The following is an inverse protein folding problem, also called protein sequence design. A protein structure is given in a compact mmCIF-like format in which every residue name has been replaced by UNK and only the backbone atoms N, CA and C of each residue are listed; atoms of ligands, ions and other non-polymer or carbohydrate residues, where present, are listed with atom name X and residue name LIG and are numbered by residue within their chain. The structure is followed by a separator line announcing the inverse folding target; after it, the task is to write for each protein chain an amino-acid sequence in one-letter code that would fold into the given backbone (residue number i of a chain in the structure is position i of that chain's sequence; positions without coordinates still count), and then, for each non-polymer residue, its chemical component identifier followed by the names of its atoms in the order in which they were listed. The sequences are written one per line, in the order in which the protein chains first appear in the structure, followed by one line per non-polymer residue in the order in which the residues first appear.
data_IF_112895846748
#
_entry.id   IF_112895846748
#
_cell.length_a   1.000
_cell.length_b   1.000
_cell.length_c   1.000
_cell.angle_alpha   90.00
_cell.angle_beta   90.00
_cell.angle_gamma   90.00
#
_symmetry.space_group_name_H-M   'P 1'
#
loop_
_entity.id
_entity.type
_entity.pdbx_description
1 polymer ?
#
# COMPACT_ATOMS: atom_id res chain seq x y z
N UNK A 1 37.82 36.51 36.25
CA UNK A 1 37.15 36.71 34.69
C UNK A 1 38.54 35.91 33.77
N UNK A 2 37.69 35.10 32.95
CA UNK A 2 36.34 34.17 32.76
C UNK A 2 36.78 32.97 32.12
N UNK A 3 36.07 32.07 32.89
CA UNK A 3 36.78 30.61 32.08
C UNK A 3 34.76 30.76 31.25
N UNK A 4 34.97 30.91 30.01
CA UNK A 4 33.83 30.19 29.23
C UNK A 4 33.78 28.96 29.16
N UNK A 5 32.45 28.22 29.22
CA UNK A 5 32.13 27.09 28.90
C UNK A 5 31.56 26.80 27.65
N UNK A 6 32.43 25.58 27.49
CA UNK A 6 31.70 24.89 25.87
C UNK A 6 30.69 24.08 26.31
N UNK A 7 29.64 24.42 25.89
CA UNK A 7 28.54 23.99 25.95
C UNK A 7 28.04 22.61 24.93
N UNK A 8 27.72 21.41 25.34
CA UNK A 8 27.76 20.22 24.30
C UNK A 8 26.47 20.50 22.42
N UNK A 9 26.77 20.78 21.70
CA UNK A 9 26.12 20.90 20.36
C UNK A 9 25.62 19.33 20.02
N UNK A 10 26.30 18.23 20.25
CA UNK A 10 26.01 17.01 20.40
C UNK A 10 24.81 16.27 21.05
N UNK A 11 24.57 16.76 22.13
CA UNK A 11 23.05 16.24 22.70
C UNK A 11 21.67 16.08 22.15
N UNK A 12 21.63 17.51 21.43
CA UNK A 12 20.09 17.76 20.65
C UNK A 12 19.76 16.83 19.71
N UNK A 13 20.43 16.22 18.79
CA UNK A 13 20.30 15.38 17.53
C UNK A 13 19.70 14.21 18.16
N UNK A 14 20.70 13.35 19.07
CA UNK A 14 20.62 12.28 19.94
C UNK A 14 18.77 12.25 21.07
N UNK A 15 18.44 13.07 21.31
CA UNK A 15 17.37 13.36 22.06
C UNK A 15 16.22 13.43 21.23
N UNK A 16 15.97 14.11 20.30
CA UNK A 16 14.66 14.20 18.84
C UNK A 16 14.80 12.90 18.11
N UNK A 17 15.75 12.12 17.81
CA UNK A 17 15.83 10.93 17.36
C UNK A 17 15.27 9.78 18.07
N UNK A 18 15.50 9.85 19.64
CA UNK A 18 15.02 9.15 20.90
C UNK A 18 13.66 9.16 20.74
N UNK A 19 13.27 10.60 20.92
CA UNK A 19 11.72 10.77 20.75
C UNK A 19 10.86 10.42 19.81
N UNK A 20 11.76 10.54 18.86
CA UNK A 20 10.80 10.03 17.53
C UNK A 20 10.69 8.35 17.26
N UNK A 21 11.71 7.56 17.80
CA UNK A 21 11.32 6.48 18.31
C UNK A 21 10.66 5.79 19.26
N UNK A 22 10.58 6.66 20.50
CA UNK A 22 9.61 5.96 21.46
C UNK A 22 8.09 6.18 21.17
N UNK A 23 7.88 7.20 20.38
CA UNK A 23 6.54 7.53 19.87
C UNK A 23 5.29 6.47 18.72
N UNK A 24 6.70 5.77 17.94
CA UNK A 24 6.67 4.92 17.10
C UNK A 24 6.74 3.29 17.41
N UNK A 25 6.94 3.35 18.93
CA UNK A 25 6.72 2.37 19.61
C UNK A 25 5.24 2.39 20.65
N UNK A 26 4.95 2.85 20.62
CA UNK A 26 3.55 3.64 21.33
C UNK A 26 2.58 3.38 20.44
N UNK A 27 2.95 3.89 19.47
CA UNK A 27 1.77 3.43 18.08
C UNK A 27 1.85 2.30 17.21
N UNK A 28 2.75 1.57 17.61
CA UNK A 28 1.91 -0.18 17.08
C UNK A 28 3.29 -0.08 16.18
N UNK A 29 4.11 1.36 16.19
CA UNK A 29 5.05 1.23 14.03
C UNK A 29 4.07 2.08 13.49
N UNK A 30 3.38 2.76 12.93
CA UNK A 30 2.37 3.59 12.89
C UNK A 30 2.72 4.69 12.52
N UNK A 31 3.37 4.95 11.05
CA UNK A 31 3.95 6.19 10.34
C UNK A 31 3.43 7.03 9.30
N UNK A 32 3.86 8.28 9.20
CA UNK A 32 3.87 8.72 7.41
C UNK A 32 4.34 7.91 6.56
N UNK A 33 3.58 8.23 5.69
CA UNK A 33 3.44 6.78 4.69
C UNK A 33 4.08 8.21 3.08
N UNK A 34 5.11 8.08 2.42
CA UNK A 34 5.78 8.40 1.17
C UNK A 34 4.70 8.04 0.18
N UNK A 35 4.30 8.97 -0.93
CA UNK A 35 3.25 8.59 -1.43
C UNK A 35 3.99 9.62 -3.35
N UNK A 36 3.37 8.89 -4.25
CA UNK A 36 3.37 9.62 -6.08
C UNK A 36 1.80 10.05 -5.94
N UNK A 37 1.37 11.07 -6.72
CA UNK A 37 0.48 10.79 -7.79
C UNK A 37 0.47 10.59 -9.18
N UNK A 38 -0.18 9.37 -8.92
CA UNK A 38 -0.10 8.33 -10.06
C UNK A 38 -1.00 9.03 -11.13
N UNK A 39 -2.20 9.77 -11.27
CA UNK A 39 -3.09 10.09 -11.56
C UNK A 39 -3.80 10.82 -11.04
N UNK A 40 -4.46 11.89 -11.45
CA UNK A 40 -5.52 13.13 -10.95
C UNK A 40 -6.82 12.95 -12.31
N UNK A 41 -8.12 12.68 -11.93
CA UNK A 41 -8.56 13.32 -13.02
C UNK A 41 -8.66 15.21 -12.60
N UNK A 42 -8.78 15.68 -14.04
CA UNK A 42 -9.21 17.29 -14.13
C UNK A 42 -8.04 18.09 -12.92
N UNK A 43 -6.84 17.38 -12.87
CA UNK A 43 -6.11 18.52 -12.46
C UNK A 43 -5.58 19.63 -13.17
N UNK A 44 -5.37 21.07 -12.41
CA UNK A 44 -4.93 22.26 -13.26
C UNK A 44 -4.13 22.45 -13.05
N UNK A 45 -3.01 22.63 -14.81
CA UNK A 45 -1.75 22.47 -14.91
C UNK A 45 -0.46 21.38 -13.99
N UNK A 46 0.67 21.90 -14.15
CA UNK A 46 2.00 20.56 -14.53
C UNK A 46 2.30 20.39 -13.06
N UNK A 47 2.53 21.27 -12.11
CA UNK A 47 2.66 21.38 -10.81
C UNK A 47 1.28 21.67 -9.49
N UNK A 48 0.23 21.48 -9.84
CA UNK A 48 -0.76 21.36 -8.66
C UNK A 48 -0.97 19.94 -8.11
N UNK A 49 -0.96 18.91 -8.07
CA UNK A 49 -0.86 17.65 -7.37
C UNK A 49 0.52 17.25 -6.84
N UNK A 50 1.36 18.39 -6.71
CA UNK A 50 2.59 18.39 -5.84
C UNK A 50 2.39 18.71 -4.08
N UNK A 51 1.24 19.59 -4.65
CA UNK A 51 0.56 20.08 -3.28
C UNK A 51 0.03 19.45 -2.23
N UNK A 52 -0.63 18.33 -2.75
CA UNK A 52 -0.87 17.07 -2.40
C UNK A 52 0.12 16.59 -0.81
N UNK A 53 1.51 16.57 -1.61
CA UNK A 53 2.61 16.05 -0.71
C UNK A 53 3.19 17.15 0.93
N UNK A 54 3.06 17.92 0.71
CA UNK A 54 3.29 18.70 1.74
C UNK A 54 2.42 19.32 2.34
N UNK A 55 2.11 18.39 3.79
CA UNK A 55 0.77 18.70 4.72
C UNK A 55 0.84 20.04 5.45
N UNK A 56 0.16 20.60 4.63
CA UNK A 56 0.18 22.40 4.77
C UNK A 56 -1.48 22.90 4.60
N UNK A 57 -1.51 23.87 4.59
CA UNK A 57 -2.88 24.48 4.13
C UNK A 57 -2.53 25.77 2.97
N UNK A 58 -1.08 26.10 3.30
CA UNK A 58 -0.56 27.50 1.72
C UNK A 58 -1.06 27.00 0.55
N UNK A 59 -1.14 26.11 0.20
CA UNK A 59 -1.09 25.55 -1.33
C UNK A 59 -2.52 24.37 -1.22
N UNK A 60 -2.85 24.55 -2.04
CA UNK A 60 -4.13 23.23 -2.51
C UNK A 60 -3.90 22.85 -3.57
N UNK A 61 -3.93 21.56 -4.04
CA UNK A 61 -4.52 20.80 -5.29
C UNK A 61 -5.61 21.14 -5.28
N UNK A 62 -6.50 21.99 -6.76
CA UNK A 62 -7.38 22.70 -7.31
C UNK A 62 -7.87 21.92 -8.86
N UNK A 63 -8.98 20.95 -9.06
CA UNK A 63 -9.75 20.52 -10.20
C UNK A 63 -10.28 21.87 -11.25
N UNK A 64 -10.07 21.63 -12.33
CA UNK A 64 -11.41 22.19 -13.39
C UNK A 64 -12.33 22.61 -12.68
N UNK A 65 -13.15 22.18 -13.44
CA UNK A 65 -14.83 22.10 -13.74
C UNK A 65 -15.51 21.21 -13.28
N UNK A 66 -15.33 20.07 -12.60
CA UNK A 66 -15.90 18.43 -12.33
C UNK A 66 -16.57 18.39 -10.65
N UNK A 67 -17.93 18.00 -10.52
CA UNK A 67 -18.34 17.85 -9.41
C UNK A 67 -17.86 16.80 -8.94
N UNK A 68 -16.93 15.75 -9.78
CA UNK A 68 -16.90 14.56 -9.10
C UNK A 68 -15.40 14.08 -9.43
N UNK A 69 -13.79 14.04 -8.93
CA UNK A 69 -12.75 14.18 -9.36
C UNK A 69 -11.96 12.44 -8.33
N UNK A 70 -11.03 12.29 -9.06
CA UNK A 70 -10.15 11.10 -8.41
C UNK A 70 -8.90 11.64 -8.50
N UNK A 71 -8.15 11.44 -7.31
CA UNK A 71 -7.13 10.97 -7.08
C UNK A 71 -6.53 9.61 -6.88
N UNK A 72 -5.06 8.68 -7.84
CA UNK A 72 -4.29 7.65 -7.52
C UNK A 72 -3.40 8.25 -6.69
N UNK A 73 -3.20 7.74 -5.58
CA UNK A 73 -2.15 7.86 -4.69
C UNK A 73 -1.10 6.57 -4.78
N UNK A 74 0.26 6.47 -5.39
CA UNK A 74 0.54 5.53 -5.26
C UNK A 74 1.53 5.51 -4.05
N UNK A 75 1.66 4.89 -2.96
CA UNK A 75 2.89 4.27 -1.88
C UNK A 75 3.79 4.13 -2.35
N UNK A 76 4.96 4.68 -1.82
CA UNK A 76 6.20 4.04 -1.78
C UNK A 76 7.03 2.89 -1.39
N UNK A 77 6.39 2.27 -0.84
CA UNK A 77 6.59 0.93 -0.25
C UNK A 77 4.32 0.59 0.18
N UNK A 78 4.87 -1.18 0.19
CA UNK A 78 3.90 -2.00 0.68
C UNK A 78 3.25 -1.27 1.95
N UNK A 79 2.27 -1.16 2.20
CA UNK A 79 1.88 -0.55 3.43
C UNK A 79 0.41 -1.09 4.14
N UNK A 80 0.29 -1.64 5.33
CA UNK A 80 -0.96 -1.74 5.71
C UNK A 80 -1.36 -0.51 6.17
N UNK A 81 -2.56 0.15 5.59
CA UNK A 81 -3.10 1.31 5.72
C UNK A 81 -4.11 1.30 6.97
N UNK A 82 -3.55 2.21 7.76
CA UNK A 82 -4.65 2.47 9.23
C UNK A 82 -4.91 3.65 8.80
N UNK A 83 -4.51 4.72 7.95
CA UNK A 83 -5.43 5.93 8.15
C UNK A 83 -4.99 6.72 7.14
N UNK A 84 -6.23 7.55 7.02
CA UNK A 84 -5.82 8.20 5.49
C UNK A 84 -6.81 9.50 5.92
N UNK A 85 -5.21 10.76 6.30
CA UNK A 85 -5.40 12.04 7.02
C UNK A 85 -5.72 13.17 5.47
N UNK A 86 -6.67 14.18 5.54
CA UNK A 86 -6.88 14.36 4.16
C UNK A 86 -7.34 16.24 4.77
N UNK A 87 -6.57 17.03 4.56
CA UNK A 87 -6.92 18.76 4.84
C UNK A 87 -7.63 19.08 3.66
N UNK A 88 -8.87 18.89 4.12
CA UNK A 88 -9.96 19.47 3.29
C UNK A 88 -10.36 20.59 2.80
N UNK A 89 -10.35 21.19 1.84
CA UNK A 89 -10.43 22.62 1.62
C UNK A 89 -12.25 22.75 0.97
N UNK A 90 -13.24 22.21 0.27
CA UNK A 90 -14.26 22.01 -0.18
C UNK A 90 -15.04 21.01 -0.82
N UNK A 91 -14.30 19.32 -0.52
CA UNK A 91 -15.06 19.12 -1.07
C UNK A 91 -16.34 18.13 0.31
N UNK A 92 -17.49 18.00 -0.37
CA UNK A 92 -18.64 16.81 0.52
C UNK A 92 -18.22 16.02 1.22
N UNK A 93 -17.87 14.87 -0.01
CA UNK A 93 -17.61 13.57 0.13
C UNK A 93 -16.23 12.95 -0.55
N UNK A 94 -15.91 11.87 0.50
CA UNK A 94 -14.86 11.27 -0.43
C UNK A 94 -14.98 9.87 -0.28
N UNK A 95 -14.75 8.84 -1.10
CA UNK A 95 -14.84 7.35 -1.18
C UNK A 95 -13.76 6.92 -1.42
N UNK A 96 -13.03 6.65 -0.42
CA UNK A 96 -11.79 5.52 -0.57
C UNK A 96 -11.79 3.90 -1.27
N UNK A 97 -11.00 3.69 -2.67
CA UNK A 97 -10.98 2.64 -2.64
C UNK A 97 -9.20 1.72 -2.99
N UNK A 98 -9.35 0.65 -2.39
CA UNK A 98 -7.50 0.64 -2.32
C UNK A 98 -7.07 -0.81 -3.31
N UNK A 99 -5.84 -0.35 -3.77
CA UNK A 99 -5.63 -1.67 -4.36
C UNK A 99 -3.93 -2.16 -4.06
N UNK A 100 -3.35 -3.56 -4.35
CA UNK A 100 -2.59 -4.20 -4.09
C UNK A 100 -1.33 -3.60 -5.51
N UNK A 101 -2.06 -3.90 -6.79
CA UNK A 101 -1.66 -3.34 -8.07
C UNK A 101 -2.50 -2.22 -8.69
N UNK A 102 -1.97 -1.69 -9.53
CA UNK A 102 -2.73 -0.17 -9.92
C UNK A 102 -3.39 -0.39 -11.35
N UNK A 103 -4.27 -1.66 -11.18
CA UNK A 103 -5.51 -2.41 -12.61
C UNK A 103 -6.84 -1.84 -12.03
N UNK A 104 -7.45 -1.36 -13.16
CA UNK A 104 -8.49 -0.49 -12.45
C UNK A 104 -9.59 -1.84 -11.93
N UNK A 105 -9.66 -2.75 -11.90
CA UNK A 105 -10.40 -3.84 -11.37
C UNK A 105 -9.76 -4.35 -10.28
N UNK A 106 -8.93 -3.99 -9.36
CA UNK A 106 -7.55 -4.58 -8.63
C UNK A 106 -8.18 -3.33 -7.80
N UNK A 107 -9.20 -1.91 -7.33
CA UNK A 107 -9.75 -1.62 -6.71
C UNK A 107 -10.83 -2.13 -5.28
N UNK A 108 -10.80 -2.08 -4.71
CA UNK A 108 -11.65 -2.67 -3.69
C UNK A 108 -11.98 -1.33 -2.79
N UNK A 109 -13.80 -0.81 -2.93
CA UNK A 109 -13.75 0.29 -1.90
C UNK A 109 -14.53 -0.55 -0.80
N UNK A 110 -13.44 0.77 0.04
CA UNK A 110 -13.50 0.36 1.38
C UNK A 110 -14.21 0.86 2.23
N UNK A 111 -14.41 2.53 2.16
CA UNK A 111 -15.29 3.54 3.04
C UNK A 111 -15.50 4.41 2.41
N UNK A 112 -16.67 5.07 2.29
CA UNK A 112 -17.02 6.36 1.96
C UNK A 112 -17.52 6.98 3.25
N UNK A 113 -17.07 8.69 3.25
CA UNK A 113 -17.62 9.60 4.12
C UNK A 113 -18.62 10.80 3.35
N UNK A 114 -19.49 11.15 3.65
CA UNK A 114 -19.95 11.91 2.97
C UNK A 114 -20.15 13.54 4.79
N UNK A 115 -20.93 14.46 4.19
CA UNK A 115 -21.10 16.04 5.00
C UNK A 115 -19.46 16.41 5.21
N UNK A 116 -18.02 15.93 4.82
CA UNK A 116 -17.40 16.31 5.24
C UNK A 116 -16.76 17.55 5.29
N UNK A 117 -16.11 18.55 6.56
CA UNK A 117 -16.06 19.83 7.42
C UNK A 117 -15.26 20.47 5.79
N UNK A 118 -15.56 21.89 5.73
CA UNK A 118 -14.76 22.38 5.07
C UNK A 118 -13.70 23.23 5.67
N UNK A 119 -12.39 23.44 5.12
CA UNK A 119 -10.98 23.75 5.84
C UNK A 119 -10.81 23.29 7.08
N UNK A 120 -10.89 21.49 7.16
CA UNK A 120 -10.70 20.54 8.16
C UNK A 120 -10.02 19.87 7.89
N UNK A 121 -9.24 18.92 8.95
CA UNK A 121 -8.57 17.83 8.84
C UNK A 121 -9.76 16.77 8.88
N UNK A 122 -9.80 15.91 8.05
CA UNK A 122 -10.60 14.37 7.74
C UNK A 122 -10.01 13.36 8.60
N UNK A 123 -10.01 12.74 9.10
CA UNK A 123 -9.42 11.59 9.46
C UNK A 123 -10.54 10.25 8.71
N UNK A 124 -9.76 9.44 7.73
CA UNK A 124 -10.23 8.17 7.16
C UNK A 124 -10.09 6.65 7.83
N UNK A 125 -10.19 6.51 9.36
CA UNK A 125 -9.62 5.11 9.87
C UNK A 125 -10.38 4.03 9.09
N UNK A 126 -9.14 3.10 9.23
CA UNK A 126 -9.37 2.14 8.47
C UNK A 126 -8.40 0.36 9.01
N UNK A 127 -9.01 -0.39 9.12
CA UNK A 127 -8.36 -1.64 9.79
C UNK A 127 -7.27 -2.17 8.91
N UNK A 128 -6.42 -1.43 9.55
CA UNK A 128 -5.34 -1.53 8.50
C UNK A 128 -4.80 -2.86 7.15
N UNK A 129 -5.61 -2.23 6.38
CA UNK A 129 -5.82 -2.86 4.75
C UNK A 129 -4.34 -2.77 4.20
N UNK A 130 -3.72 -4.19 3.49
CA UNK A 130 -2.26 -3.83 2.65
C UNK A 130 -2.77 -3.79 1.70
N UNK A 131 -2.07 -2.35 0.70
CA UNK A 131 -1.92 -1.49 -0.28
C UNK A 131 -0.70 -1.24 -0.87
N UNK A 132 -1.01 -1.27 -1.95
CA UNK A 132 0.39 0.22 -2.57
C UNK A 132 -0.75 0.95 -3.50
N UNK A 133 -1.55 0.94 -3.67
CA UNK A 133 -2.59 2.12 -4.41
C UNK A 133 -3.70 2.14 -3.48
N UNK A 134 -3.87 3.80 -3.19
CA UNK A 134 -5.41 4.29 -2.93
C UNK A 134 -5.59 5.32 -3.77
N UNK A 135 -7.43 5.00 -4.11
CA UNK A 135 -7.70 5.92 -5.17
C UNK A 135 -8.81 6.63 -4.11
N UNK A 136 -8.89 8.10 -4.24
CA UNK A 136 -9.75 8.83 -3.45
C UNK A 136 -10.15 9.37 -4.40
N UNK A 137 -12.09 9.26 -4.33
CA UNK A 137 -12.88 10.36 -5.41
C UNK A 137 -13.41 11.00 -4.12
N UNK A 138 -13.15 12.32 -4.53
CA UNK A 138 -13.98 13.27 -4.18
C UNK A 138 -15.18 13.35 -4.86
N UNK A 139 -16.12 14.42 -4.38
CA UNK A 139 -17.56 14.89 -4.88
C UNK A 139 -17.56 16.20 -4.03
N UNK A 140 -18.34 16.82 -5.08
CA UNK A 140 -19.34 18.41 -4.51
C UNK A 140 -20.14 18.72 -4.71
N UNK A 141 -21.21 19.28 -4.36
CA UNK A 141 -22.83 19.38 -4.85
C UNK A 141 -22.86 20.58 -5.45
N UNK A 142 -22.92 21.71 -4.90
CA UNK A 142 -23.41 23.03 -5.33
C UNK A 142 -22.17 23.70 -6.17
N UNK A 143 -20.70 22.92 -6.31
CA UNK A 143 -19.59 23.92 -6.89
C UNK A 143 -19.12 23.46 -8.02
N UNK A 144 -18.47 24.08 -9.09
CA UNK A 144 -17.77 23.47 -9.92
C UNK A 144 -16.35 22.36 -10.24
N UNK A 145 -15.50 23.40 -8.65
CA UNK A 145 -14.19 22.92 -8.50
C UNK A 145 -13.78 22.08 -7.12
N UNK A 146 -13.26 21.21 -7.40
CA UNK A 146 -12.88 20.51 -5.65
C UNK A 146 -11.15 20.63 -5.91
N UNK A 147 -11.37 21.17 -4.41
CA UNK A 147 -9.97 21.27 -3.97
C UNK A 147 -9.14 20.51 -2.17
N UNK A 148 -8.75 20.37 -2.68
CA UNK A 148 -7.84 19.57 -0.98
C UNK A 148 -6.49 19.97 -1.28
N UNK A 149 -6.02 20.62 0.43
CA UNK A 149 -5.21 20.89 0.69
C UNK A 149 -3.95 20.15 1.00
N UNK A 150 -4.07 19.00 1.26
CA UNK A 150 -2.92 17.89 1.04
C UNK A 150 -3.52 16.38 1.99
N UNK A 151 -2.93 15.44 1.42
CA UNK A 151 -3.10 14.06 2.10
C UNK A 151 -2.04 13.41 2.39
N UNK A 152 -1.97 12.74 3.63
CA UNK A 152 -1.30 12.22 4.52
C UNK A 152 -1.53 10.53 4.46
N UNK A 153 -1.27 9.66 3.75
CA UNK A 153 -1.44 8.01 4.56
C UNK A 153 -0.36 7.75 5.75
N UNK A 154 -1.34 7.23 6.88
CA UNK A 154 -0.29 6.53 7.54
C UNK A 154 -0.84 5.10 7.75
N UNK A 155 0.18 3.75 8.38
CA UNK A 155 0.56 2.77 8.55
C UNK A 155 1.36 2.43 8.95
N UNK A 156 1.93 1.09 8.62
CA UNK A 156 2.92 0.31 9.02
C UNK A 156 3.45 0.07 7.55
N UNK A 157 4.59 0.05 7.06
CA UNK A 157 5.45 -0.32 5.74
C UNK A 157 5.88 -2.02 6.08
N UNK A 158 5.89 -2.08 4.50
CA UNK A 158 6.20 -4.05 4.41
C UNK A 158 7.65 -4.08 5.14
N UNK A 159 8.48 -2.61 4.96
CA UNK A 159 10.01 -3.07 5.09
C UNK A 159 10.23 -2.90 6.72
N UNK A 160 9.20 -2.50 7.70
CA UNK A 160 9.34 -2.67 9.03
C UNK A 160 8.81 -3.71 9.54
N UNK A 161 7.96 -4.30 8.67
CA UNK A 161 6.96 -5.35 9.15
C UNK A 161 7.97 -6.69 8.80
N UNK A 162 9.33 -7.12 7.66
CA UNK A 162 9.89 -7.71 7.71
C UNK A 162 11.02 -7.75 8.31
N UNK A 163 11.40 -6.48 9.08
CA UNK A 163 13.00 -6.52 9.72
C UNK A 163 12.19 -6.88 10.77
N UNK A 164 11.29 -6.91 11.52
CA UNK A 164 10.71 -7.16 13.03
C UNK A 164 10.45 -9.12 13.10
N UNK A 165 9.80 -9.49 11.68
CA UNK A 165 8.85 -10.82 11.50
C UNK A 165 9.62 -11.62 10.99
N UNK A 166 10.24 -11.20 9.89
CA UNK A 166 11.12 -11.73 8.46
C UNK A 166 10.39 -11.79 7.28
N UNK A 167 10.93 -12.09 6.10
CA UNK A 167 10.17 -11.67 5.00
C UNK A 167 8.92 -12.55 4.35
N UNK A 168 9.20 -14.15 4.88
CA UNK A 168 7.53 -14.49 5.34
C UNK A 168 6.54 -14.24 5.65
N UNK A 169 6.41 -13.14 6.56
CA UNK A 169 5.35 -12.45 6.88
C UNK A 169 4.68 -11.48 6.18
N UNK A 170 5.59 -10.68 5.11
CA UNK A 170 5.00 -9.81 4.40
C UNK A 170 4.33 -10.63 3.26
N UNK A 171 4.68 -11.65 2.54
CA UNK A 171 3.64 -12.42 1.79
C UNK A 171 2.93 -13.51 2.55
N UNK A 172 2.95 -13.63 4.17
CA UNK A 172 1.23 -14.09 4.87
C UNK A 172 0.19 -13.11 4.24
N UNK A 173 0.55 -12.12 4.55
CA UNK A 173 0.12 -10.66 4.79
C UNK A 173 -0.50 -10.37 3.96
N UNK A 174 -0.06 -10.60 2.87
CA UNK A 174 -0.38 -10.32 1.25
C UNK A 174 -1.47 -11.06 0.78
N UNK A 175 -0.95 -12.70 0.80
CA UNK A 175 -1.84 -13.84 0.66
C UNK A 175 -2.72 -14.54 1.27
N UNK A 176 -2.54 -13.93 2.99
CA UNK A 176 -3.81 -14.17 3.50
C UNK A 176 -5.33 -12.99 3.53
N UNK A 177 -4.59 -11.51 2.82
CA UNK A 177 -5.85 -10.56 2.81
C UNK A 177 -6.44 -10.58 0.92
N UNK A 178 -5.67 -10.91 0.29
CA UNK A 178 -5.95 -11.51 -0.91
C UNK A 178 -7.07 -12.31 -1.07
N UNK A 179 -7.04 -13.73 0.26
CA UNK A 179 -7.27 -14.76 0.04
C UNK A 179 -9.09 -13.90 0.80
N UNK A 180 -8.47 -12.98 1.87
CA UNK A 180 -10.23 -12.72 2.79
C UNK A 180 -10.93 -11.67 1.81
N UNK A 181 -9.98 -10.96 0.81
CA UNK A 181 -10.70 -9.89 0.91
C UNK A 181 -11.29 -9.93 -1.10
N UNK A 182 -10.74 -11.12 -1.47
CA UNK A 182 -11.18 -11.70 -2.81
C UNK A 182 -12.01 -13.10 -2.95
N UNK A 183 -11.98 -13.94 -1.88
CA UNK A 183 -11.83 -15.01 -1.55
C UNK A 183 -11.79 -16.21 -2.45
N UNK A 184 -11.64 -17.15 -3.43
CA UNK A 184 -11.52 -17.82 -4.49
C UNK A 184 -11.18 -17.22 -5.72
N UNK A 185 -11.69 -15.91 -6.13
CA UNK A 185 -12.34 -15.02 -6.90
C UNK A 185 -10.71 -14.66 -8.00
N UNK A 186 -9.68 -14.98 -7.32
CA UNK A 186 -8.22 -14.36 -8.01
C UNK A 186 -8.01 -15.75 -8.18
N UNK A 187 -7.15 -15.49 -9.27
CA UNK A 187 -6.01 -16.90 -9.88
C UNK A 187 -5.38 -17.26 -8.80
N UNK A 188 -4.85 -16.31 -8.32
CA UNK A 188 -3.76 -16.40 -6.82
C UNK A 188 -4.11 -16.87 -6.04
N UNK A 189 -5.17 -16.91 -5.25
CA UNK A 189 -6.15 -17.81 -4.60
C UNK A 189 -6.66 -18.65 -4.62
N UNK A 190 -6.43 -19.09 -6.15
CA UNK A 190 -7.24 -20.56 -6.59
C UNK A 190 -5.87 -21.72 -6.50
N UNK A 191 -6.37 -22.71 -5.53
CA UNK A 191 -5.28 -23.98 -4.92
C UNK A 191 -4.27 -24.47 -6.03
N UNK A 192 -4.63 -24.40 -7.43
CA UNK A 192 -4.00 -24.73 -8.72
C UNK A 192 -2.29 -23.94 -8.94
N UNK A 193 -2.43 -23.08 -8.37
CA UNK A 193 -1.26 -22.54 -7.94
C UNK A 193 -0.87 -22.26 -6.89
N UNK A 194 -1.03 -23.35 -6.07
CA UNK A 194 -0.30 -23.67 -4.47
C UNK A 194 1.08 -24.38 -4.71
N UNK A 195 2.29 -24.49 -4.71
CA UNK A 195 3.37 -24.93 -4.84
C UNK A 195 3.55 -26.17 -4.17
N UNK A 196 2.22 -26.18 -3.39
CA UNK A 196 1.88 -27.41 -2.06
C UNK A 196 1.01 -28.27 -2.72
N UNK A 197 0.10 -27.62 -3.93
CA UNK A 197 -1.19 -28.37 -4.50
C UNK A 197 -0.80 -30.07 -5.36
N UNK A 198 -1.12 -31.24 -4.74
CA UNK A 198 -0.93 -32.37 -4.98
C UNK A 198 -1.46 -32.85 -6.30
N UNK A 199 -2.24 -31.63 -7.26
CA UNK A 199 -2.48 -31.84 -8.54
C UNK A 199 -2.13 -31.40 -9.65
N UNK A 200 -0.76 -30.50 -9.44
CA UNK A 200 0.46 -30.26 -10.40
C UNK A 200 1.59 -30.10 -10.71
N UNK A 201 2.13 -30.58 -11.30
CA UNK A 201 3.70 -31.36 -11.81
C UNK A 201 4.42 -30.12 -10.79
N UNK A 202 5.35 -30.69 -10.27
CA UNK A 202 6.55 -30.30 -9.56
C UNK A 202 6.40 -30.51 -7.92
N UNK A 203 5.29 -30.81 -7.23
CA UNK A 203 5.30 -31.21 -6.24
C UNK A 203 6.09 -32.65 -5.81
N UNK A 204 6.67 -32.18 -4.94
CA UNK A 204 7.50 -33.40 -4.21
C UNK A 204 6.57 -35.01 -4.54
N UNK A 205 5.19 -35.16 -4.24
CA UNK A 205 4.68 -36.71 -4.70
C UNK A 205 4.40 -36.89 -5.97
N UNK A 206 3.97 -35.77 -7.05
CA UNK A 206 4.47 -35.41 -8.34
C UNK A 206 5.68 -36.52 -9.25
N UNK A 207 6.76 -35.51 -8.46
CA UNK A 207 7.94 -35.91 -8.61
C UNK A 207 8.22 -37.63 -8.36
N UNK A 208 7.77 -37.87 -7.20
CA UNK A 208 7.93 -39.36 -6.80
C UNK A 208 7.77 -40.81 -7.72
N UNK A 209 6.13 -40.31 -8.13
CA UNK A 209 5.33 -40.83 -8.65
C UNK A 209 5.61 -40.46 -10.41
N UNK A 210 6.46 -39.34 -10.93
CA UNK A 210 7.02 -38.76 -12.25
C UNK A 210 8.53 -39.81 -11.95
N UNK A 211 8.95 -40.13 -11.37
CA UNK A 211 10.42 -40.98 -10.94
C UNK A 211 10.44 -42.63 -11.46
N UNK A 212 9.60 -43.13 -11.19
CA UNK A 212 9.12 -44.35 -11.80
C UNK A 212 9.30 -44.60 -13.41
N UNK A 213 8.07 -43.67 -13.62
CA UNK A 213 8.45 -43.48 -15.31
C UNK A 213 9.19 -43.09 -15.80
N UNK A 214 10.11 -42.12 -15.38
CA UNK A 214 11.14 -42.16 -16.21
C UNK A 214 12.68 -42.66 -15.89
N UNK A 215 12.58 -43.46 -15.05
CA UNK A 215 13.78 -44.31 -15.05
C UNK A 215 12.73 -45.55 -16.35
N UNK A 216 11.68 -46.12 -16.31
CA UNK A 216 11.93 -47.27 -16.94
C UNK A 216 11.67 -46.74 -18.51
N UNK A 217 11.52 -45.67 -18.67
CA UNK A 217 11.60 -44.77 -20.08
C UNK A 217 13.47 -44.50 -20.71
N UNK A 218 14.20 -44.66 -19.08
CA UNK A 218 15.84 -44.59 -19.13
C UNK A 218 16.34 -45.60 -19.75
N UNK A 219 15.60 -46.90 -18.61
CA UNK A 219 16.03 -48.55 -19.22
C UNK A 219 15.74 -48.57 -20.39
N UNK A 220 14.51 -48.68 -20.39
CA UNK A 220 14.22 -48.93 -21.56
C UNK A 220 15.38 -48.36 -23.32
N UNK A 221 15.43 -46.96 -22.85
CA UNK A 221 16.67 -46.57 -23.89
C UNK A 221 17.58 -47.26 -24.13
N UNK A 222 18.42 -47.41 -22.48
CA UNK A 222 19.51 -47.90 -22.25
C UNK A 222 19.77 -49.74 -23.37
N UNK A 223 18.44 -50.33 -22.90
CA UNK A 223 17.98 -51.41 -23.35
C UNK A 223 18.27 -51.59 -25.14
N UNK A 224 17.59 -50.78 -25.95
CA UNK A 224 17.32 -50.78 -27.18
C UNK A 224 18.78 -50.20 -27.61
N UNK A 225 19.88 -49.43 -26.58
CA UNK A 225 21.18 -49.40 -27.34
C UNK A 225 22.13 -50.55 -26.66
N UNK A 226 21.68 -51.46 -26.48
CA UNK A 226 22.93 -52.46 -25.78
C UNK A 226 22.75 -53.19 -26.58
N UNK A 227 21.01 -53.78 -27.27
CA UNK A 227 20.61 -54.50 -28.04
C UNK A 227 20.24 -54.47 -29.44
N UNK A 228 21.12 -53.29 -29.89
CA UNK A 228 21.36 -53.00 -31.40
C UNK A 228 22.38 -52.82 -31.91
#
# INVERSE_FOLDING_TARGET
MDTSKTWSVTGRRRRTHQLQQDEVERNGGVKAIGFQVRSATGAAGTGSTNHLLQYSTRSCWQSYVRPKEALVLALETKTLLSEIRILNKNACAVSVSMAVENQPRSYVHVKRLENLPHNREVCVRLPFFPCNFVRLRFERESLPSIAVYAVQPLGVPSDDIEAVAGPSLCTVLSHTTENLLFGSSLRASQSFMDCLSDHRSGSPEWMARQRKFLLDERIARLEATLFS
#
